data_IF_038406838511
#
_entry.id   IF_038406838511
#
_cell.length_a   1.000
_cell.length_b   1.000
_cell.length_c   1.000
_cell.angle_alpha   90.00
_cell.angle_beta   90.00
_cell.angle_gamma   90.00
#
_symmetry.space_group_name_H-M   'P 1'
#
loop_
_entity.id
_entity.type
_entity.pdbx_description
1 polymer ?
#
# COMPACT_ATOMS: atom_id res chain seq x y z
N UNK A 1 -4.04 0.30 18.73
CA UNK A 1 -3.18 2.19 18.36
C UNK A 1 -3.48 2.12 16.96
N UNK A 2 -3.73 3.07 16.11
CA UNK A 2 -3.60 2.97 14.61
C UNK A 2 -2.06 3.80 14.66
N UNK A 3 -1.30 2.64 13.58
CA UNK A 3 0.16 2.76 13.48
C UNK A 3 0.03 3.55 11.71
N UNK A 4 -0.59 4.88 11.59
CA UNK A 4 0.00 5.57 10.62
C UNK A 4 1.47 5.35 9.96
N UNK A 5 2.14 5.25 8.81
CA UNK A 5 3.45 5.38 8.38
C UNK A 5 3.30 5.81 6.96
N UNK A 6 4.60 6.14 6.66
CA UNK A 6 4.70 6.70 4.99
C UNK A 6 5.04 5.77 4.50
N UNK A 7 4.90 5.02 2.84
CA UNK A 7 5.34 4.07 2.29
C UNK A 7 7.01 3.57 2.62
N UNK A 8 8.23 4.69 2.70
CA UNK A 8 9.11 4.81 2.99
C UNK A 8 9.14 3.57 4.22
N UNK A 9 8.87 4.44 5.76
CA UNK A 9 8.59 3.78 6.75
C UNK A 9 8.23 2.61 7.05
N UNK A 10 6.93 2.49 6.26
CA UNK A 10 6.55 1.02 6.36
C UNK A 10 7.53 0.05 5.55
N UNK A 11 8.08 0.14 4.36
CA UNK A 11 8.88 -0.63 4.13
C UNK A 11 10.33 -0.83 5.04
N UNK A 12 10.64 0.20 5.46
CA UNK A 12 12.04 -0.04 6.77
C UNK A 12 11.55 -0.91 7.78
N UNK A 13 10.39 -0.52 8.31
CA UNK A 13 9.36 -1.16 9.22
C UNK A 13 9.10 -2.67 9.22
N UNK A 14 8.94 -3.15 7.78
CA UNK A 14 8.91 -4.48 7.48
C UNK A 14 10.30 -5.34 7.22
N UNK A 15 11.04 -4.33 7.11
CA UNK A 15 12.58 -4.94 6.37
C UNK A 15 13.41 -5.28 8.04
N UNK A 16 13.24 -4.24 9.09
CA UNK A 16 13.32 -4.35 10.37
C UNK A 16 12.76 -5.60 10.93
N UNK A 17 11.40 -6.21 10.56
CA UNK A 17 10.82 -6.83 11.70
C UNK A 17 11.29 -8.08 10.67
N UNK A 18 11.28 -8.42 9.20
CA UNK A 18 11.66 -9.82 8.66
C UNK A 18 12.34 -9.02 7.20
N UNK A 19 14.58 -9.41 7.54
CA UNK A 19 15.17 -9.05 6.65
C UNK A 19 15.33 -9.68 5.66
N UNK A 20 14.61 -10.35 5.61
CA UNK A 20 14.51 -11.52 4.43
C UNK A 20 13.73 -11.16 3.26
N UNK A 21 12.33 -10.65 3.42
CA UNK A 21 11.60 -10.06 3.04
C UNK A 21 11.72 -9.32 1.74
N UNK A 22 11.44 -9.76 0.59
CA UNK A 22 11.41 -9.42 -0.80
C UNK A 22 10.56 -8.01 -1.10
N UNK A 23 9.41 -7.87 0.07
CA UNK A 23 8.89 -6.30 -0.58
C UNK A 23 9.49 -5.13 -0.73
N UNK A 24 9.35 -4.81 -1.47
CA UNK A 24 10.15 -3.59 -2.09
C UNK A 24 8.67 -2.13 -1.74
N UNK A 25 9.56 -1.00 -1.62
CA UNK A 25 8.34 0.33 -1.49
C UNK A 25 7.74 0.88 -2.69
N UNK A 26 7.92 0.24 -4.05
CA UNK A 26 7.36 -0.23 -4.97
C UNK A 26 6.32 -1.37 -5.16
N UNK A 27 6.28 -2.56 -4.44
CA UNK A 27 5.42 -3.04 -4.37
C UNK A 27 4.02 -2.48 -3.12
N UNK A 28 4.69 -1.55 -2.04
CA UNK A 28 3.66 -1.06 -1.53
C UNK A 28 2.73 -0.15 -1.63
N UNK A 29 3.91 0.37 -2.94
CA UNK A 29 2.95 1.94 -3.90
C UNK A 29 2.24 1.46 -4.61
N UNK A 30 2.28 0.28 -5.18
CA UNK A 30 1.15 -0.16 -6.39
C UNK A 30 0.14 -0.51 -5.15
N UNK A 31 0.27 -1.28 -4.64
CA UNK A 31 -1.36 -1.93 -3.29
C UNK A 31 -1.81 -0.38 -3.14
N UNK A 32 -1.08 0.70 -2.93
CA UNK A 32 -2.16 2.28 -2.37
C UNK A 32 -2.49 2.39 -3.66
N UNK A 33 -2.25 2.58 -4.78
CA UNK A 33 -2.13 3.28 -6.15
C UNK A 33 -3.09 2.38 -6.47
N UNK A 34 -3.46 1.02 -6.58
CA UNK A 34 -4.35 0.12 -7.15
C UNK A 34 -5.77 0.15 -5.96
N UNK A 35 -5.30 0.50 -4.95
CA UNK A 35 -6.33 1.05 -3.94
C UNK A 35 -6.71 -0.64 -3.02
N UNK A 36 -5.92 -1.51 -3.45
CA UNK A 36 -6.01 -2.67 -2.41
C UNK A 36 -6.15 -2.51 -0.76
N UNK A 37 -5.15 -1.33 -0.49
CA UNK A 37 -5.35 -1.37 1.06
C UNK A 37 -5.67 0.33 1.44
N UNK A 38 -6.37 0.50 2.68
CA UNK A 38 -6.80 2.27 2.52
C UNK A 38 -5.48 2.81 3.06
N UNK A 39 -6.07 3.85 2.35
CA UNK A 39 -4.32 4.99 2.64
C UNK A 39 -5.01 6.55 2.64
N UNK A 40 -4.52 6.93 3.41
CA UNK A 40 -4.74 8.93 3.30
C UNK A 40 -3.52 9.63 2.77
N UNK A 41 -3.68 10.19 1.33
CA UNK A 41 -2.72 11.35 0.73
C UNK A 41 -3.08 12.63 1.69
N UNK A 42 -1.46 12.89 2.32
CA UNK A 42 -1.36 14.03 3.09
C UNK A 42 -0.10 14.97 1.95
N UNK A 43 -0.65 15.80 1.35
CA UNK A 43 0.18 16.57 0.47
C UNK A 43 0.90 15.56 -0.85
N UNK A 44 2.15 15.40 -0.90
CA UNK A 44 2.71 14.31 -1.60
C UNK A 44 2.76 13.15 -1.14
N UNK A 45 2.97 12.68 -0.21
CA UNK A 45 2.85 11.68 1.09
C UNK A 45 2.02 11.24 0.90
N UNK A 46 2.32 9.26 0.60
CA UNK A 46 0.90 8.52 1.45
C UNK A 46 1.06 8.20 2.30
N UNK A 47 0.32 7.88 3.56
CA UNK A 47 0.02 7.88 4.70
C UNK A 47 -0.92 6.29 4.84
N UNK A 48 -0.19 5.16 5.22
CA UNK A 48 -0.76 3.60 5.13
C UNK A 48 -0.63 3.28 6.40
N UNK A 49 -1.75 2.44 6.76
CA UNK A 49 -1.98 1.73 8.62
C UNK A 49 -0.64 0.21 7.88
N UNK A 50 0.22 0.31 9.02
CA UNK A 50 1.28 -0.61 9.24
C UNK A 50 0.14 -2.00 9.16
N UNK A 51 -0.63 -2.18 10.23
CA UNK A 51 -1.26 -3.24 10.65
C UNK A 51 -2.38 -3.74 9.34
N UNK A 52 -3.08 -2.61 9.05
CA UNK A 52 -3.77 -2.86 7.56
C UNK A 52 -2.48 -3.47 6.27
N UNK A 53 -1.45 -3.09 6.40
CA UNK A 53 -0.49 -3.58 5.38
C UNK A 53 -0.03 -4.77 5.55
N UNK A 54 0.08 -5.47 7.07
CA UNK A 54 0.28 -6.46 7.58
C UNK A 54 -0.61 -7.88 7.36
N UNK A 55 -1.82 -7.31 7.52
CA UNK A 55 -3.26 -7.88 7.59
C UNK A 55 -3.52 -8.73 6.15
N UNK A 56 -2.97 -7.14 5.24
CA UNK A 56 -3.37 -7.77 3.75
C UNK A 56 -2.67 -8.90 3.55
N UNK A 57 -1.12 -8.40 3.76
CA UNK A 57 0.37 -9.38 3.55
C UNK A 57 0.09 -11.19 4.25
N UNK A 58 -0.91 -11.12 5.18
CA UNK A 58 -1.27 -12.20 5.83
C UNK A 58 -2.50 -12.92 5.19
N UNK A 59 -3.14 -12.40 4.10
CA UNK A 59 -4.18 -12.87 3.09
C UNK A 59 -5.66 -12.35 3.80
N UNK A 60 -5.75 -11.84 5.07
CA UNK A 60 -6.75 -11.93 6.38
C UNK A 60 -7.74 -10.23 5.16
N UNK A 61 -7.49 -9.76 4.39
CA UNK A 61 -8.50 -8.88 4.04
C UNK A 61 -8.73 -8.86 2.54
N UNK A 62 -9.91 -8.83 2.04
CA UNK A 62 -10.15 -8.74 0.17
C UNK A 62 -9.86 -7.76 -0.13
N UNK A 63 -9.03 -7.37 -1.21
CA UNK A 63 -8.91 -6.08 -1.99
C UNK A 63 -10.68 -5.49 -2.31
N UNK A 64 -10.88 -4.32 -1.53
CA UNK A 64 -12.08 -3.84 -2.18
C UNK A 64 -11.78 -3.70 -3.79
N UNK A 65 -12.82 -3.67 -4.51
CA UNK A 65 -12.64 -3.86 -6.35
C UNK A 65 -12.66 -2.87 -6.39
N UNK A 66 -11.85 -2.52 -7.31
CA UNK A 66 -11.19 -1.02 -8.14
C UNK A 66 -12.64 -0.27 -8.51
N UNK A 67 -12.89 0.64 -7.60
CA UNK A 67 -13.76 1.71 -8.26
C UNK A 67 -13.42 2.73 -9.85
N UNK A 68 -13.92 1.61 -10.46
CA UNK A 68 -13.85 1.94 -12.55
C UNK A 68 -13.27 3.08 -12.57
N UNK A 69 -11.82 3.52 -12.47
CA UNK A 69 -11.57 4.60 -13.30
C UNK A 69 -11.06 3.97 -14.63
N UNK A 70 -12.50 4.34 -16.05
CA UNK A 70 -12.15 4.06 -17.32
C UNK A 70 -10.46 5.24 -17.52
N UNK A 71 -9.75 3.98 -18.02
CA UNK A 71 -8.15 5.08 -18.94
C UNK A 71 -8.77 5.62 -19.98
N UNK A 72 -8.70 6.90 -20.22
CA UNK A 72 -8.64 7.35 -21.48
C UNK A 72 -8.04 6.63 -22.00
N UNK A 73 -7.73 6.10 -23.24
CA UNK A 73 -6.77 5.52 -24.42
C UNK A 73 -6.88 6.83 -25.05
N UNK A 74 -5.73 7.42 -25.43
CA UNK A 74 -5.45 7.96 -26.53
C UNK A 74 -5.27 7.21 -27.59
N UNK A 75 -6.14 7.16 -28.84
CA UNK A 75 -6.27 6.50 -30.10
C UNK A 75 -4.58 7.37 -30.94
N UNK A 76 -3.65 6.66 -31.03
CA UNK A 76 -2.96 6.84 -31.81
C UNK A 76 -2.81 7.07 -33.33
#
# INVERSE_FOLDING_TARGET
>A
MLRMRTIEQAAAEIKKADPDTAITKYAIRQLVVSHEIPSITRGNKYLINIDALLAYLGGETQPEPPRNVIRMVSER
#
